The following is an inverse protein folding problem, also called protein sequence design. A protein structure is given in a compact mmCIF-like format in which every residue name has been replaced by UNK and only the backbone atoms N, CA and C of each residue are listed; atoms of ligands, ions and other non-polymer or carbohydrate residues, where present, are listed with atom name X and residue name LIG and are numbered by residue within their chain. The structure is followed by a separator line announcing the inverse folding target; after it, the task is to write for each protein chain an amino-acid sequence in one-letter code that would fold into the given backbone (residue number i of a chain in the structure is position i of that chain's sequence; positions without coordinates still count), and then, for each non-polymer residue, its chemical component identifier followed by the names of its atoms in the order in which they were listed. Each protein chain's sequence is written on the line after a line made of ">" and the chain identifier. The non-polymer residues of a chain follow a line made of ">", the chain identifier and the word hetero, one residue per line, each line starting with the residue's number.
data_IF_244429426429
#
_entry.id   IF_244429426429
#
_cell.length_a   1.000
_cell.length_b   1.000
_cell.length_c   1.000
_cell.angle_alpha   90.00
_cell.angle_beta   90.00
_cell.angle_gamma   90.00
#
_symmetry.space_group_name_H-M   'P 1'
#
loop_
_entity.id
_entity.type
_entity.pdbx_description
1 polymer ?
#
# COMPACT_ATOMS: atom_id res chain seq x y z
N UNK A 1 -10.38 -0.71 7.78
CA UNK A 1 -9.28 -0.08 6.93
C UNK A 1 -8.34 0.89 7.64
N UNK A 2 -7.47 0.96 8.18
CA UNK A 2 -6.65 1.70 9.30
C UNK A 2 -6.44 2.48 8.25
N UNK A 3 -6.24 3.60 7.83
CA UNK A 3 -5.56 4.62 7.22
C UNK A 3 -5.18 5.82 7.86
N UNK A 4 -3.97 6.05 8.09
CA UNK A 4 -3.10 7.41 8.23
C UNK A 4 -2.62 8.36 6.99
N UNK A 5 -1.93 9.62 7.42
CA UNK A 5 -1.81 10.87 6.76
C UNK A 5 -0.53 9.84 6.46
N UNK A 6 0.35 9.15 6.57
CA UNK A 6 1.73 8.31 6.43
C UNK A 6 1.32 7.47 6.04
N UNK A 7 0.96 6.11 5.93
CA UNK A 7 0.71 4.78 5.65
C UNK A 7 -1.10 4.31 5.75
N UNK A 8 -1.07 3.18 5.48
CA UNK A 8 -2.08 2.14 5.59
C UNK A 8 -2.30 0.63 5.69
N UNK A 9 -3.22 0.30 5.96
CA UNK A 9 -3.06 -1.14 6.40
C UNK A 9 -3.93 -1.66 5.37
N UNK A 10 -3.11 -2.44 4.19
CA UNK A 10 -4.23 -2.93 2.83
C UNK A 10 -4.41 -4.77 3.33
N UNK A 11 -5.31 -5.54 3.14
CA UNK A 11 -5.63 -6.78 2.78
C UNK A 11 -5.51 -6.81 2.02
N UNK A 12 -4.17 -8.05 1.36
CA UNK A 12 -4.01 -8.10 0.00
C UNK A 12 -4.30 -9.43 -0.35
N UNK A 13 -5.13 -9.68 -1.47
CA UNK A 13 -5.50 -11.68 -1.73
C UNK A 13 -4.20 -12.75 -1.14
N UNK A 14 -4.56 -13.78 -0.99
CA UNK A 14 -3.68 -14.74 -0.15
C UNK A 14 -3.29 -14.87 -2.18
N UNK A 15 -1.78 -15.38 -2.34
CA UNK A 15 -0.88 -15.72 -3.49
C UNK A 15 -0.65 -14.32 -4.28
N UNK A 16 -0.98 -12.78 -3.76
CA UNK A 16 -0.47 -11.72 -5.10
C UNK A 16 0.60 -11.17 -4.26
N UNK A 17 1.92 -11.39 -5.54
CA UNK A 17 3.58 -10.88 -4.83
C UNK A 17 3.63 -9.37 -4.99
N UNK A 18 3.59 -8.56 -4.15
CA UNK A 18 3.53 -7.12 -4.19
C UNK A 18 5.10 -6.95 -4.03
N UNK A 19 5.38 -6.19 -4.56
CA UNK A 19 7.12 -5.15 -5.04
C UNK A 19 7.55 -4.37 -3.84
N UNK A 20 8.47 -3.89 -3.15
CA UNK A 20 8.51 -3.14 -2.24
C UNK A 20 8.23 -1.74 -2.38
N UNK A 21 8.27 -1.55 -3.43
CA UNK A 21 7.79 -0.02 -4.37
C UNK A 21 6.45 -0.26 -4.95
N UNK A 22 5.41 0.80 -4.98
CA UNK A 22 4.60 0.01 -5.96
C UNK A 22 3.56 1.81 -5.41
N UNK A 23 3.06 1.98 -6.47
CA UNK A 23 1.55 2.77 -6.57
C UNK A 23 0.18 2.21 -6.04
N UNK A 24 -0.06 2.67 -5.30
CA UNK A 24 -2.24 2.60 -4.56
C UNK A 24 -2.68 3.65 -4.92
N UNK A 25 -3.91 3.70 -5.46
CA UNK A 25 -4.72 4.36 -5.99
C UNK A 25 -5.78 3.83 -5.00
N UNK A 26 -6.55 4.57 -3.64
CA UNK A 26 -7.17 4.48 -2.82
C UNK A 26 -9.23 5.10 -3.35
N UNK A 27 -9.11 5.66 -4.65
CA UNK A 27 -10.20 5.24 -5.42
C UNK A 27 -10.04 5.22 -6.97
N UNK A 28 -11.09 4.66 -7.46
CA UNK A 28 -10.88 4.93 -9.36
C UNK A 28 -10.58 5.92 -9.94
N UNK A 29 -9.79 6.13 -10.42
CA UNK A 29 -9.37 7.19 -11.51
C UNK A 29 -8.72 7.99 -10.32
N UNK A 30 -8.45 7.83 -9.56
CA UNK A 30 -7.26 8.81 -8.80
C UNK A 30 -5.49 8.65 -9.60
N UNK A 31 -4.88 9.41 -9.05
CA UNK A 31 -3.03 9.37 -9.56
C UNK A 31 -3.11 8.63 -8.10
N UNK A 32 -2.02 7.14 -8.82
CA UNK A 32 -1.63 6.74 -7.78
C UNK A 32 -0.78 7.35 -6.59
N UNK A 33 -0.49 7.36 -5.52
CA UNK A 33 0.51 7.31 -4.42
C UNK A 33 1.28 6.54 -4.22
N UNK A 34 2.87 6.78 -4.96
CA UNK A 34 3.36 5.88 -4.53
C UNK A 34 3.92 5.86 -3.03
N UNK A 35 4.19 4.02 -2.60
CA UNK A 35 4.06 3.80 -1.79
C UNK A 35 5.16 2.69 -1.43
N UNK A 36 6.14 2.70 -0.03
CA UNK A 36 6.79 1.47 -0.10
C UNK A 36 6.12 0.33 0.91
N UNK A 37 6.30 -1.14 0.99
CA UNK A 37 5.69 -2.02 1.91
C UNK A 37 6.57 -2.07 3.08
N UNK A 38 6.00 -2.06 3.99
CA UNK A 38 6.96 -1.92 5.33
C UNK A 38 6.93 -3.26 6.09
N UNK A 39 5.86 -3.66 6.31
CA UNK A 39 5.39 -5.07 7.21
C UNK A 39 4.60 -6.05 5.83
N UNK A 40 4.55 -7.66 6.34
CA UNK A 40 3.46 -8.40 5.88
C UNK A 40 2.90 -9.58 6.76
N UNK A 41 2.12 -9.58 6.84
CA UNK A 41 1.75 -11.15 7.91
C UNK A 41 0.70 -11.53 7.39
N UNK A 42 0.87 -12.66 6.54
CA UNK A 42 0.14 -13.36 5.13
C UNK A 42 -0.87 -12.61 4.56
N UNK A 43 -1.92 -11.88 4.69
CA UNK A 43 -2.70 -11.33 3.89
C UNK A 43 -2.98 -9.47 4.37
N UNK A 44 -2.14 -9.75 5.51
CA UNK A 44 -2.29 -8.13 6.01
C UNK A 44 -0.83 -7.53 5.63
N UNK A 45 -0.84 -6.36 5.07
CA UNK A 45 0.22 -5.56 4.73
C UNK A 45 0.36 -4.52 4.78
N UNK A 46 1.19 -3.88 5.67
CA UNK A 46 1.16 -2.18 6.48
C UNK A 46 2.28 -1.39 5.22
N UNK A 47 1.57 -0.86 4.44
CA UNK A 47 2.60 0.50 3.72
C UNK A 47 2.47 1.64 4.23
N UNK A 48 3.49 2.26 3.71
CA UNK A 48 3.95 3.86 4.09
C UNK A 48 3.70 4.52 2.59
N UNK A 49 3.09 5.54 2.68
CA UNK A 49 3.04 6.56 1.54
C UNK A 49 4.17 7.60 1.58
N UNK A 50 5.10 7.34 -0.15
CA UNK A 50 6.10 8.43 -0.36
C UNK A 50 5.85 8.86 -1.11
N UNK A 51 6.26 10.64 -1.17
CA UNK A 51 6.63 11.37 -2.14
C UNK A 51 6.60 10.93 -3.23
N UNK A 52 6.22 11.05 -4.06
CA UNK A 52 6.90 11.25 -5.50
C UNK A 52 8.43 11.97 -5.60
N UNK A 53 9.60 11.19 -5.85
CA UNK A 53 10.82 12.18 -5.77
C UNK A 53 10.85 12.90 -6.99
#
# INVERSE_FOLDING_TARGET
>A
MDISSDGARLVIASGLSVPKRFGVALVPNATPKECERVWRNGEMMGIRFTEPG
#
